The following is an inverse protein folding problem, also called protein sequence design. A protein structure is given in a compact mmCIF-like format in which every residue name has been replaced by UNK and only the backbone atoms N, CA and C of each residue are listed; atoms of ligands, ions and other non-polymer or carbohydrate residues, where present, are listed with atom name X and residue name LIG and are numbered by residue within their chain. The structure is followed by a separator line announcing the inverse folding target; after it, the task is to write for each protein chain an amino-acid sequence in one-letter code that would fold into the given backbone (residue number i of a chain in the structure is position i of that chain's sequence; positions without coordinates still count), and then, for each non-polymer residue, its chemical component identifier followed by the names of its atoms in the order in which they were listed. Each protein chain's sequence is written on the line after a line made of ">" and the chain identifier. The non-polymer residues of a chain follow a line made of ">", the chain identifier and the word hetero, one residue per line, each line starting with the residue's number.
data_IF_502903399793
#
_entry.id   IF_502903399793
#
_cell.length_a   1.000
_cell.length_b   1.000
_cell.length_c   1.000
_cell.angle_alpha   90.00
_cell.angle_beta   90.00
_cell.angle_gamma   90.00
#
_symmetry.space_group_name_H-M   'P 1'
#
loop_
_entity.id
_entity.type
_entity.pdbx_description
1 polymer ?
#
# COMPACT_ATOMS: atom_id res chain seq x y z
N UNK A 1 -7.03 13.26 86.36
CA UNK A 1 -8.21 12.68 85.62
C UNK A 1 -7.95 13.27 84.14
N UNK A 2 -7.34 12.32 82.94
CA UNK A 2 -7.71 12.69 81.74
C UNK A 2 -8.24 11.58 80.96
N UNK A 3 -9.95 12.33 80.61
CA UNK A 3 -10.27 11.39 79.74
C UNK A 3 -9.80 11.39 78.41
N UNK A 4 -9.78 9.95 78.03
CA UNK A 4 -9.19 9.50 76.28
C UNK A 4 -10.84 9.54 75.60
N UNK A 5 -10.37 10.69 74.58
CA UNK A 5 -12.11 10.22 73.58
C UNK A 5 -11.35 9.88 72.51
N UNK A 6 -12.08 8.45 72.23
CA UNK A 6 -11.72 7.28 70.99
C UNK A 6 -12.49 7.77 70.11
N UNK A 7 -11.69 8.53 68.87
CA UNK A 7 -12.24 8.84 67.67
C UNK A 7 -12.50 7.24 66.75
N UNK A 8 -13.56 7.02 66.30
CA UNK A 8 -13.87 6.09 65.29
C UNK A 8 -13.81 6.38 63.98
N UNK A 9 -12.29 6.13 63.18
CA UNK A 9 -12.36 6.50 61.60
C UNK A 9 -13.21 5.26 61.08
N UNK A 10 -14.03 5.43 60.61
CA UNK A 10 -15.22 4.38 60.10
C UNK A 10 -14.37 4.49 58.45
N UNK A 11 -13.77 3.63 58.14
CA UNK A 11 -13.35 3.43 56.85
C UNK A 11 -14.42 2.80 55.47
N UNK A 12 -15.00 4.20 55.29
CA UNK A 12 -15.98 4.01 53.85
C UNK A 12 -14.99 3.40 52.80
N UNK A 13 -15.02 1.90 52.16
CA UNK A 13 -14.13 1.38 51.45
C UNK A 13 -15.89 1.38 50.02
N UNK A 14 -15.39 2.22 49.32
CA UNK A 14 -16.29 2.49 48.05
C UNK A 14 -15.59 1.13 47.37
N UNK A 15 -16.60 0.02 47.15
CA UNK A 15 -16.14 -0.32 45.80
C UNK A 15 -16.01 0.32 44.86
N UNK A 16 -15.02 0.32 44.25
CA UNK A 16 -14.82 0.62 42.80
C UNK A 16 -15.14 -0.20 41.70
N UNK A 17 -16.67 -0.36 41.28
CA UNK A 17 -16.81 -0.98 39.78
C UNK A 17 -16.63 -0.08 38.98
N UNK A 18 -14.59 -0.90 38.05
CA UNK A 18 -14.67 -0.82 37.25
C UNK A 18 -15.63 -1.32 35.99
N UNK A 19 -16.79 -0.58 35.33
CA UNK A 19 -17.11 -1.18 33.96
C UNK A 19 -16.07 -0.82 32.89
N UNK A 20 -15.51 -2.16 32.46
CA UNK A 20 -14.96 -2.29 31.47
C UNK A 20 -15.89 -2.16 30.30
N UNK A 21 -16.37 -0.95 29.76
CA UNK A 21 -16.91 -0.67 28.28
C UNK A 21 -15.72 -1.30 27.61
N UNK A 22 -15.88 -2.94 27.63
CA UNK A 22 -15.65 -3.44 26.18
C UNK A 22 -16.32 -2.67 24.79
N UNK A 23 -15.59 -1.93 24.19
CA UNK A 23 -15.93 -1.09 23.19
C UNK A 23 -15.41 -2.34 21.91
N UNK A 24 -16.79 -3.29 21.66
CA UNK A 24 -16.31 -3.99 20.04
C UNK A 24 -15.90 -2.81 19.37
N UNK A 25 -14.90 -3.26 18.79
CA UNK A 25 -14.76 -2.44 17.79
C UNK A 25 -14.96 -3.13 16.45
N UNK A 26 -16.25 -3.03 16.10
CA UNK A 26 -16.89 -3.24 14.59
C UNK A 26 -16.31 -2.83 13.63
N UNK A 27 -14.84 -3.47 13.48
CA UNK A 27 -14.03 -3.40 12.03
C UNK A 27 -15.18 -2.98 11.01
N UNK A 28 -14.85 -2.07 10.47
CA UNK A 28 -15.58 -1.78 9.28
C UNK A 28 -14.69 -2.60 8.27
N UNK A 29 -15.77 -4.24 8.16
CA UNK A 29 -15.38 -4.82 7.08
C UNK A 29 -15.88 -3.93 5.63
N UNK A 30 -15.17 -3.10 5.71
CA UNK A 30 -15.65 -2.47 3.98
C UNK A 30 -14.89 -3.77 3.14
N UNK A 31 -15.28 -4.37 2.07
CA UNK A 31 -14.85 -5.17 1.27
C UNK A 31 -14.25 -4.54 0.47
N UNK A 32 -12.48 -5.06 1.03
CA UNK A 32 -11.29 -4.59 0.71
C UNK A 32 -10.78 -5.52 -0.54
N UNK A 33 -11.25 -6.36 -1.22
CA UNK A 33 -11.26 -7.33 -2.08
C UNK A 33 -11.79 -6.52 -3.66
N UNK A 34 -12.73 -6.13 -3.34
CA UNK A 34 -12.75 -4.96 -4.77
C UNK A 34 -11.84 -4.21 -5.22
N UNK A 35 -11.01 -3.41 -3.87
CA UNK A 35 -10.42 -2.50 -4.44
C UNK A 35 -9.65 -3.15 -5.33
N UNK A 36 -8.68 -3.97 -5.36
CA UNK A 36 -7.93 -4.58 -5.77
C UNK A 36 -8.02 -5.60 -7.13
N UNK A 37 -9.67 -5.87 -7.60
CA UNK A 37 -10.10 -6.45 -8.50
C UNK A 37 -9.54 -5.80 -9.92
N UNK A 38 -8.69 -6.43 -10.85
CA UNK A 38 -8.90 -5.43 -12.26
C UNK A 38 -10.24 -5.41 -12.28
N UNK A 39 -9.44 -4.59 -13.57
CA UNK A 39 -10.68 -3.57 -14.28
C UNK A 39 -11.29 -4.70 -15.70
N UNK A 40 -10.07 -4.84 -16.21
CA UNK A 40 -10.55 -5.97 -17.58
C UNK A 40 -11.02 -7.30 -17.38
N UNK A 41 -11.81 -8.25 -17.81
CA UNK A 41 -12.30 -9.25 -18.14
C UNK A 41 -11.05 -10.64 -18.47
N UNK A 42 -10.74 -10.03 -19.21
CA UNK A 42 -9.34 -10.68 -19.69
C UNK A 42 -7.90 -9.75 -20.08
N UNK A 43 -7.35 -9.88 -19.17
CA UNK A 43 -6.06 -8.70 -18.80
C UNK A 43 -4.81 -8.89 -19.40
N UNK A 44 -4.81 -9.90 -19.62
CA UNK A 44 -3.36 -11.31 -20.50
C UNK A 44 -3.85 -10.02 -22.42
N UNK A 45 -5.55 -9.85 -22.80
CA UNK A 45 -5.03 -9.18 -24.35
C UNK A 45 -4.91 -7.86 -24.24
N UNK A 46 -4.23 -6.79 -23.32
CA UNK A 46 -3.76 -5.44 -23.48
C UNK A 46 -2.05 -6.17 -23.29
N UNK A 47 -1.60 -7.26 -23.47
CA UNK A 47 -0.15 -7.11 -23.35
C UNK A 47 0.38 -7.73 -24.61
N UNK A 48 1.09 -6.32 -25.53
CA UNK A 48 1.88 -6.65 -26.47
C UNK A 48 3.05 -5.75 -26.27
N UNK A 49 4.03 -5.25 -27.56
CA UNK A 49 5.55 -4.99 -26.97
C UNK A 49 5.07 -3.58 -26.98
N UNK A 50 4.64 -2.66 -26.91
CA UNK A 50 3.99 -1.24 -26.74
C UNK A 50 4.01 -1.35 -25.29
N UNK A 51 3.47 -2.46 -24.65
CA UNK A 51 2.98 -2.18 -23.23
C UNK A 51 3.59 -2.85 -22.16
N UNK A 52 4.35 -4.00 -22.72
CA UNK A 52 5.04 -4.75 -21.90
C UNK A 52 6.51 -4.03 -21.53
N UNK A 53 6.61 -4.34 -20.14
CA UNK A 53 7.71 -3.50 -19.39
C UNK A 53 9.13 -4.40 -19.08
N UNK A 54 9.84 -4.44 -19.75
CA UNK A 54 11.53 -5.23 -19.43
C UNK A 54 10.90 -6.67 -19.54
N UNK A 55 12.46 -7.29 -19.64
CA UNK A 55 12.20 -9.05 -19.52
C UNK A 55 12.72 -9.41 -18.40
N UNK A 56 13.29 -11.13 -19.14
CA UNK A 56 13.84 -12.01 -17.86
C UNK A 56 15.07 -11.68 -17.88
N UNK A 57 15.48 -10.57 -18.70
CA UNK A 57 17.20 -10.14 -18.71
C UNK A 57 17.36 -8.76 -18.64
N UNK A 58 16.11 -8.04 -18.60
CA UNK A 58 15.81 -6.36 -18.91
C UNK A 58 15.25 -6.18 -17.39
N UNK A 59 15.09 -5.35 -16.61
CA UNK A 59 14.56 -4.94 -15.96
C UNK A 59 13.49 -3.89 -16.12
N UNK A 60 12.35 -3.78 -15.90
CA UNK A 60 11.14 -3.04 -15.84
C UNK A 60 11.49 -1.58 -14.65
N UNK A 61 11.08 -0.87 -15.14
CA UNK A 61 11.73 0.51 -14.17
C UNK A 61 10.76 1.80 -14.24
N UNK A 62 10.19 1.91 -12.55
CA UNK A 62 8.48 2.28 -13.15
C UNK A 62 8.54 3.68 -11.84
N UNK A 63 8.41 4.88 -12.60
CA UNK A 63 8.45 5.93 -11.85
C UNK A 63 7.33 6.41 -11.06
N UNK A 64 7.58 6.53 -9.70
CA UNK A 64 6.64 6.98 -8.79
C UNK A 64 6.99 8.37 -8.35
N UNK A 65 5.46 9.16 -8.45
CA UNK A 65 5.94 10.82 -8.50
C UNK A 65 4.63 11.39 -7.37
N UNK A 66 4.61 12.16 -6.91
CA UNK A 66 3.64 12.87 -6.58
C UNK A 66 3.12 14.24 -7.57
N UNK A 67 1.59 14.08 -7.55
CA UNK A 67 0.54 14.85 -8.12
C UNK A 67 0.02 15.91 -7.55
N UNK A 68 0.24 16.70 -7.84
CA UNK A 68 -0.60 18.09 -7.45
C UNK A 68 -0.83 17.80 -5.49
N UNK A 69 -1.83 17.87 -4.96
CA UNK A 69 -1.82 17.92 -3.60
C UNK A 69 -2.06 16.61 -3.10
N UNK A 70 -3.51 15.93 -3.83
CA UNK A 70 -3.44 14.44 -3.16
C UNK A 70 -3.42 13.08 -4.07
N UNK A 71 -2.76 13.31 -4.93
CA UNK A 71 -2.32 12.65 -5.66
C UNK A 71 -0.89 11.71 -6.09
N UNK A 72 -0.70 10.59 -6.34
CA UNK A 72 0.34 10.44 -6.55
C UNK A 72 -0.02 8.97 -7.73
N UNK A 73 1.41 9.19 -8.67
CA UNK A 73 1.48 8.04 -9.93
C UNK A 73 2.52 7.13 -9.94
N UNK A 74 2.05 5.82 -10.40
CA UNK A 74 3.35 5.20 -10.87
C UNK A 74 3.20 5.07 -12.96
N UNK A 75 4.56 5.49 -13.45
CA UNK A 75 4.78 5.42 -14.71
C UNK A 75 6.23 4.25 -15.26
N UNK A 76 5.13 3.70 -15.27
CA UNK A 76 6.40 2.64 -16.20
C UNK A 76 7.25 2.77 -17.11
N UNK A 77 8.45 2.27 -17.73
CA UNK A 77 9.78 2.78 -18.59
C UNK A 77 8.76 1.97 -19.79
N UNK A 78 7.46 2.49 -20.31
CA UNK A 78 7.35 1.54 -21.71
C UNK A 78 7.22 2.88 -22.63
N UNK A 79 7.27 2.79 -24.37
CA UNK A 79 6.73 4.21 -25.07
C UNK A 79 5.06 4.68 -24.81
N UNK A 80 5.27 6.03 -24.67
CA UNK A 80 4.37 6.50 -24.62
C UNK A 80 3.40 6.44 -22.90
N UNK A 81 3.93 5.82 -22.49
CA UNK A 81 2.95 5.51 -20.90
C UNK A 81 2.84 6.76 -20.23
N UNK A 82 1.31 6.61 -19.95
CA UNK A 82 0.82 7.87 -18.94
C UNK A 82 1.29 7.28 -17.53
N UNK A 83 0.71 8.52 -16.74
CA UNK A 83 0.63 8.65 -15.72
C UNK A 83 -0.39 7.02 -14.98
N UNK A 84 -0.02 6.33 -14.33
CA UNK A 84 -0.50 5.00 -13.61
C UNK A 84 -1.33 4.10 -14.83
N UNK A 85 -0.39 4.00 -16.31
CA UNK A 85 -0.71 3.43 -17.26
C UNK A 85 -0.57 1.89 -17.53
N UNK A 86 -1.49 0.89 -17.02
CA UNK A 86 -1.81 -0.31 -17.14
C UNK A 86 -0.24 -1.22 -17.63
N UNK A 87 0.82 -2.09 -17.29
CA UNK A 87 1.53 -2.46 -17.85
C UNK A 87 1.46 -4.03 -17.67
N UNK A 88 2.20 -4.40 -18.77
CA UNK A 88 2.70 -6.06 -18.80
C UNK A 88 4.42 -6.47 -18.29
N UNK A 89 4.16 -7.26 -17.60
CA UNK A 89 5.34 -7.87 -17.48
C UNK A 89 5.05 -9.53 -17.38
N UNK A 90 6.59 -10.02 -17.31
CA UNK A 90 6.27 -11.58 -17.38
C UNK A 90 6.80 -12.08 -15.99
N UNK A 91 6.40 -13.30 -16.05
CA UNK A 91 7.07 -14.17 -14.68
C UNK A 91 8.41 -14.50 -15.07
N UNK A 92 9.55 -13.57 -13.73
CA UNK A 92 10.93 -13.69 -13.75
C UNK A 92 11.08 -12.73 -14.14
N UNK A 93 10.20 -11.72 -14.45
CA UNK A 93 10.62 -10.00 -14.64
C UNK A 93 11.14 -9.38 -13.47
N UNK A 94 12.46 -8.26 -13.12
CA UNK A 94 12.28 -7.39 -11.99
C UNK A 94 11.57 -6.21 -12.11
N UNK A 95 11.03 -5.55 -11.59
CA UNK A 95 10.62 -4.48 -11.74
C UNK A 95 11.08 -3.31 -10.67
N UNK A 96 11.69 -2.48 -11.35
CA UNK A 96 12.08 -1.40 -10.19
C UNK A 96 11.60 -0.46 -9.93
N UNK A 97 11.03 -0.21 -8.88
CA UNK A 97 10.02 1.56 -7.96
C UNK A 97 10.93 2.22 -7.81
N UNK A 98 10.99 3.30 -8.03
CA UNK A 98 12.18 4.33 -7.79
C UNK A 98 11.20 5.72 -7.98
N UNK A 99 11.69 6.44 -7.31
CA UNK A 99 11.07 8.20 -7.69
C UNK A 99 12.46 8.86 -8.02
N UNK A 100 11.70 9.43 -9.20
CA UNK A 100 12.61 10.71 -10.02
C UNK A 100 13.07 11.78 -9.03
N UNK A 101 11.99 12.06 -8.39
CA UNK A 101 11.15 13.32 -7.45
C UNK A 101 12.60 13.17 -6.27
N UNK A 102 13.64 14.21 -5.81
CA UNK A 102 13.99 14.41 -5.01
C UNK A 102 13.29 14.46 -3.46
N UNK A 103 13.57 14.29 -2.62
CA UNK A 103 13.26 13.88 -1.23
C UNK A 103 11.59 13.33 -1.07
N UNK A 104 11.53 12.39 -1.86
CA UNK A 104 10.03 11.69 -2.14
C UNK A 104 10.20 10.44 -1.93
N UNK A 105 9.96 9.97 -0.58
CA UNK A 105 9.27 8.49 -0.36
C UNK A 105 7.94 8.29 -1.06
N UNK A 106 7.87 6.73 -1.37
CA UNK A 106 6.82 6.15 -1.88
C UNK A 106 6.46 5.08 -1.25
N UNK A 107 5.28 4.22 -1.49
CA UNK A 107 4.18 3.41 -0.90
C UNK A 107 3.04 2.66 -2.19
N UNK A 108 3.78 1.57 -2.14
CA UNK A 108 2.60 1.00 -3.43
C UNK A 108 2.02 -0.27 -2.36
N UNK A 109 0.85 -0.41 -2.45
CA UNK A 109 0.01 -1.10 -1.99
C UNK A 109 -0.91 -2.43 -2.86
N UNK A 110 -0.66 -3.76 -3.14
CA UNK A 110 -1.16 -4.75 -3.55
C UNK A 110 -1.69 -5.24 -3.10
N UNK A 111 -2.18 -5.29 -1.81
CA UNK A 111 -3.08 -5.85 -1.04
C UNK A 111 -2.62 -6.92 -0.54
N UNK A 112 -3.30 -8.10 -0.45
CA UNK A 112 -3.75 -9.52 0.05
C UNK A 112 -2.68 -10.11 -1.04
N UNK A 113 -2.84 -9.92 -2.58
CA UNK A 113 -2.64 -10.64 -3.96
C UNK A 113 -1.35 -9.99 -4.35
N UNK A 114 -0.31 -9.65 -3.51
CA UNK A 114 0.99 -9.26 -4.36
C UNK A 114 1.81 -10.02 -5.86
N UNK A 115 1.72 -9.43 -7.21
CA UNK A 115 2.74 -10.60 -7.31
C UNK A 115 4.09 -10.72 -7.39
N UNK A 116 4.88 -10.22 -6.20
CA UNK A 116 5.92 -10.46 -5.49
C UNK A 116 6.02 -10.46 -4.00
N UNK A 117 6.77 -11.03 -3.44
CA UNK A 117 7.37 -11.81 -2.36
C UNK A 117 7.43 -10.66 -1.23
N UNK A 118 6.48 -9.85 -1.66
CA UNK A 118 6.52 -8.79 -0.31
C UNK A 118 5.60 -8.95 1.06
N UNK A 119 5.99 -8.43 2.27
CA UNK A 119 5.10 -8.71 3.43
C UNK A 119 4.14 -7.81 3.32
N UNK A 120 2.98 -8.25 3.25
CA UNK A 120 1.81 -7.49 3.60
C UNK A 120 1.43 -6.74 1.68
N UNK A 121 1.80 -7.46 0.79
CA UNK A 121 1.70 -6.76 -0.44
C UNK A 121 2.44 -5.23 -0.39
N UNK A 122 2.92 -5.00 0.08
CA UNK A 122 3.55 -3.64 -0.10
C UNK A 122 4.97 -3.37 0.02
N UNK A 123 5.47 -2.52 -0.90
CA UNK A 123 6.71 -1.92 -1.28
C UNK A 123 6.81 -0.75 -1.03
N UNK A 124 7.88 -0.54 -0.33
CA UNK A 124 8.38 1.32 0.53
C UNK A 124 9.65 1.74 0.02
N UNK A 125 10.31 2.75 -1.18
CA UNK A 125 11.40 3.14 -1.01
C UNK A 125 11.02 4.94 -1.13
N UNK A 126 12.24 5.18 -2.10
CA UNK A 126 12.24 6.75 -2.21
C UNK A 126 12.89 6.59 -3.20
N UNK A 127 13.63 8.30 -3.51
CA UNK A 127 14.44 8.84 -4.43
C UNK A 127 15.72 8.27 -4.44
N UNK A 128 16.13 7.87 -3.07
CA UNK A 128 17.26 7.81 -2.60
C UNK A 128 17.65 6.07 -2.27
N UNK A 129 16.22 5.42 -2.49
CA UNK A 129 16.16 4.15 -1.95
C UNK A 129 15.53 3.45 -3.02
N UNK A 130 15.98 3.36 -4.46
CA UNK A 130 14.86 2.55 -5.41
C UNK A 130 14.83 0.66 -4.82
N UNK A 131 13.53 0.05 -5.19
CA UNK A 131 13.26 -1.03 -4.44
C UNK A 131 13.39 -2.12 -6.30
N UNK A 132 13.74 -3.04 -6.04
CA UNK A 132 13.83 -3.85 -6.95
C UNK A 132 13.21 -5.93 -6.60
N UNK A 133 11.88 -5.39 -6.77
CA UNK A 133 11.29 -6.93 -6.95
C UNK A 133 10.51 -7.51 -8.41
N UNK A 134 10.99 -9.09 -7.79
CA UNK A 134 10.62 -9.98 -9.13
C UNK A 134 9.31 -10.76 -9.11
N UNK A 135 8.59 -10.06 -10.71
CA UNK A 135 7.01 -11.21 -10.79
C UNK A 135 7.35 -12.09 -10.49
N UNK A 136 6.77 -13.19 -9.78
CA UNK A 136 6.50 -14.63 -9.56
C UNK A 136 5.53 -15.15 -9.79
N UNK A 137 4.43 -14.00 -9.72
CA UNK A 137 2.82 -15.05 -10.16
C UNK A 137 2.18 -13.84 -10.81
N UNK A 138 2.05 -15.27 -12.48
CA UNK A 138 1.35 -14.93 -13.20
C UNK A 138 -0.22 -14.40 -12.93
N UNK A 139 -0.97 -13.23 -13.16
CA UNK A 139 -2.23 -12.73 -13.10
C UNK A 139 -2.32 -11.01 -13.12
N UNK A 140 -3.66 -10.69 -13.33
CA UNK A 140 -3.67 -9.23 -13.48
C UNK A 140 -3.66 -8.14 -11.85
N UNK A 141 -3.40 -7.67 -11.29
CA UNK A 141 -2.57 -7.09 -10.24
C UNK A 141 -3.40 -5.67 -9.81
N UNK A 142 -4.61 -4.72 -9.57
CA UNK A 142 -4.98 -3.92 -9.25
C UNK A 142 -3.59 -3.43 -8.01
N UNK A 143 -3.60 -1.92 -8.21
CA UNK A 143 -2.62 -1.55 -6.76
C UNK A 143 -2.87 0.13 -6.68
N UNK A 144 -2.19 0.40 -5.11
CA UNK A 144 -2.73 1.84 -5.10
C UNK A 144 -0.98 2.63 -5.20
N UNK A 145 -0.96 3.99 -5.29
CA UNK A 145 0.37 4.38 -5.40
C UNK A 145 0.22 5.54 -4.39
N UNK A 146 1.01 5.99 -3.38
CA UNK A 146 1.69 6.86 -2.31
C UNK A 146 2.88 7.28 -2.81
N UNK A 147 2.66 8.88 -2.40
CA UNK A 147 4.09 9.57 -2.47
C UNK A 147 3.96 10.00 -1.25
N UNK A 148 5.45 10.13 -0.82
CA UNK A 148 5.54 10.86 1.14
C UNK A 148 6.39 11.68 0.53
N UNK A 149 6.22 13.34 1.00
CA UNK A 149 6.89 14.53 0.96
C UNK A 149 6.72 14.95 1.78
N UNK A 150 7.84 15.36 2.81
CA UNK A 150 7.83 15.98 4.09
C UNK A 150 6.87 15.69 5.44
N UNK A 151 7.07 14.30 5.18
CA UNK A 151 6.39 13.47 6.39
C UNK A 151 4.60 13.50 5.94
N UNK A 152 4.08 13.86 4.87
CA UNK A 152 2.46 14.00 4.24
C UNK A 152 2.78 13.10 3.26
N UNK A 153 1.79 11.84 3.45
CA UNK A 153 1.77 11.07 2.25
C UNK A 153 -0.04 11.38 1.28
N UNK A 154 0.40 11.42 0.56
CA UNK A 154 -0.43 11.39 -1.25
C UNK A 154 -1.00 10.40 -2.01
N UNK A 155 -2.19 10.08 -2.21
CA UNK A 155 -2.36 9.27 -2.86
C UNK A 155 -3.27 8.00 -2.77
N UNK A 156 -2.56 7.05 -1.10
CA UNK A 156 -2.94 6.01 -0.60
C UNK A 156 -4.82 6.03 -0.19
N UNK A 157 -5.78 7.08 0.09
CA UNK A 157 -6.65 7.22 0.15
C UNK A 157 -7.91 7.56 -0.81
N UNK A 158 -7.51 6.49 -2.06
CA UNK A 158 -8.14 6.39 -2.43
C UNK A 158 -8.76 4.74 -3.32
N UNK A 159 -9.26 4.53 -4.02
CA UNK A 159 -9.15 3.20 -4.68
C UNK A 159 -7.93 2.95 -5.58
N UNK A 160 -7.23 1.91 -6.00
CA UNK A 160 -6.17 1.52 -6.34
C UNK A 160 -6.90 1.77 -7.53
N UNK A 161 -5.99 2.08 -8.52
CA UNK A 161 -5.89 3.25 -9.84
C UNK A 161 -5.08 2.80 -10.92
N UNK A 162 -4.42 1.77 -10.34
CA UNK A 162 -3.24 1.44 -11.33
C UNK A 162 -2.90 -0.44 -11.63
N UNK A 163 -2.74 -0.84 -12.60
CA UNK A 163 -2.80 -2.29 -12.83
C UNK A 163 -1.49 -2.58 -13.17
N UNK A 164 -0.97 -4.06 -12.84
CA UNK A 164 0.17 -4.80 -13.58
C UNK A 164 -0.69 -6.06 -13.69
N UNK A 165 -0.02 -6.36 -14.94
CA UNK A 165 -0.04 -7.56 -15.71
C UNK A 165 0.68 -8.76 -15.60
N UNK A 166 0.80 -9.68 -14.92
CA UNK A 166 2.08 -10.57 -14.83
C UNK A 166 1.64 -11.80 -15.69
N UNK A 167 2.34 -12.48 -16.82
CA UNK A 167 1.89 -13.06 -18.17
C UNK A 167 3.26 -14.64 -18.40
N UNK A 168 2.70 -15.25 -18.04
CA UNK A 168 4.00 -16.56 -17.87
C UNK A 168 4.82 -16.02 -19.54
#
# INVERSE_FOLDING_TARGET
>A
MRRFLAICCGLMVFPVVVMATYMSAKGLKGDSTKKYVCSESNPGSMCNAATTCGSTTSACNADVKRRGSNYASATPNIPNAKENAPFCVKVGTTVTWQSSSKNTGFVLDFGPSSPFDTPDGAIIGGSDRPISVVAKRAGCYKYSVGACVSGSIYGMCGSANAELVVTN
#
